data_IF_968423663987
#
_entry.id   IF_968423663987
#
_cell.length_a   1.000
_cell.length_b   1.000
_cell.length_c   1.000
_cell.angle_alpha   90.00
_cell.angle_beta   90.00
_cell.angle_gamma   90.00
#
_symmetry.space_group_name_H-M   'P 1'
#
loop_
_entity.id
_entity.type
_entity.pdbx_description
1 polymer ?
#
# COMPACT_ATOMS: atom_id res chain seq x y z
N UNK A 1 -3.55 -0.74 -32.57
CA UNK A 1 -3.87 -1.32 -31.34
C UNK A 1 -2.88 -0.80 -30.22
N UNK A 2 -3.33 0.20 -29.53
CA UNK A 2 -2.64 0.52 -28.56
C UNK A 2 -3.13 0.08 -27.00
N UNK A 3 -2.16 -0.76 -26.46
CA UNK A 3 -2.64 -1.90 -25.11
C UNK A 3 -2.36 -0.94 -24.14
N UNK A 4 -3.51 -0.54 -23.43
CA UNK A 4 -3.38 -0.34 -22.20
C UNK A 4 -3.14 -0.86 -20.68
N UNK A 5 -1.30 -1.13 -20.91
CA UNK A 5 -0.80 -1.73 -19.46
C UNK A 5 -0.46 -0.86 -18.34
N UNK A 6 0.16 -0.05 -18.25
CA UNK A 6 0.59 0.76 -17.27
C UNK A 6 -0.02 2.22 -17.50
N UNK A 7 -0.22 2.65 -16.41
CA UNK A 7 -0.60 4.39 -16.05
C UNK A 7 0.84 4.69 -15.28
N UNK A 8 1.22 5.97 -15.64
CA UNK A 8 2.15 6.73 -15.04
C UNK A 8 3.10 7.80 -15.12
N UNK A 9 3.95 8.60 -14.53
CA UNK A 9 4.72 9.52 -15.04
C UNK A 9 5.95 8.99 -15.44
N UNK A 10 6.53 9.27 -16.16
CA UNK A 10 8.44 9.33 -16.10
C UNK A 10 8.92 10.41 -16.23
N UNK A 11 9.82 10.05 -15.00
CA UNK A 11 11.15 11.37 -14.83
C UNK A 11 12.08 10.69 -15.84
N UNK A 12 12.81 11.50 -16.70
CA UNK A 12 13.46 11.14 -17.23
C UNK A 12 15.45 11.66 -17.15
N UNK A 13 15.11 12.82 -16.17
CA UNK A 13 16.51 13.38 -15.82
C UNK A 13 16.43 12.30 -14.32
N UNK A 14 15.70 11.92 -13.66
CA UNK A 14 16.41 11.07 -12.98
C UNK A 14 15.87 9.83 -13.15
N UNK A 15 15.66 9.60 -14.41
CA UNK A 15 15.39 8.50 -14.67
C UNK A 15 14.79 7.25 -13.64
N UNK A 16 13.54 7.99 -14.04
CA UNK A 16 12.18 6.87 -12.65
C UNK A 16 11.49 6.63 -13.66
N UNK A 17 10.03 5.23 -12.95
CA UNK A 17 9.00 5.69 -13.27
C UNK A 17 7.99 5.63 -12.19
N UNK A 18 7.02 6.69 -12.18
CA UNK A 18 6.34 6.50 -11.67
C UNK A 18 4.94 5.74 -11.73
N UNK A 19 4.21 4.55 -11.16
CA UNK A 19 3.38 3.72 -11.72
C UNK A 19 2.19 3.61 -10.87
N UNK A 20 1.30 4.70 -11.40
CA UNK A 20 0.15 5.19 -10.52
C UNK A 20 -0.79 3.55 -10.87
N UNK A 21 -1.05 3.14 -12.11
CA UNK A 21 -1.61 1.93 -12.33
C UNK A 21 -1.23 1.17 -13.08
N UNK A 22 -1.96 -0.83 -13.16
CA UNK A 22 -1.44 -1.62 -14.03
C UNK A 22 -2.80 -2.11 -13.89
N UNK A 23 -2.77 -2.69 -15.27
CA UNK A 23 -3.83 -3.52 -15.79
C UNK A 23 -4.16 -4.65 -14.56
N UNK A 24 -4.78 -5.11 -14.05
CA UNK A 24 -5.15 -6.29 -13.76
C UNK A 24 -5.00 -7.65 -14.27
N UNK A 25 -4.37 -8.42 -13.50
CA UNK A 25 -4.24 -9.54 -14.26
C UNK A 25 -4.66 -11.14 -12.92
N UNK A 26 -4.72 -12.21 -13.65
CA UNK A 26 -4.60 -13.32 -12.86
C UNK A 26 -3.99 -13.75 -11.90
N UNK A 27 -4.15 -14.50 -10.89
CA UNK A 27 -3.26 -14.31 -9.51
C UNK A 27 -2.88 -15.53 -9.48
N UNK A 28 -1.61 -16.62 -9.33
CA UNK A 28 -0.65 -17.52 -8.75
C UNK A 28 -1.34 -17.55 -7.20
N UNK A 29 -1.10 -18.69 -7.13
CA UNK A 29 -1.44 -18.90 -5.29
C UNK A 29 -0.23 -18.12 -4.35
N UNK A 30 0.99 -18.42 -4.66
CA UNK A 30 2.19 -17.68 -4.72
C UNK A 30 1.93 -16.07 -4.03
N UNK A 31 1.50 -15.98 -5.11
CA UNK A 31 1.40 -14.09 -5.40
C UNK A 31 0.28 -13.88 -4.79
N UNK A 32 -1.02 -14.79 -4.43
CA UNK A 32 -2.23 -14.57 -3.32
C UNK A 32 -1.38 -14.39 -1.90
N UNK A 33 -0.56 -15.37 -1.80
CA UNK A 33 0.21 -15.24 -0.31
C UNK A 33 0.59 -14.40 -0.28
N UNK A 34 1.97 -13.49 -1.50
CA UNK A 34 2.20 -12.10 -0.97
C UNK A 34 1.64 -11.15 -0.76
N UNK A 35 0.43 -11.24 -1.38
CA UNK A 35 -1.07 -9.78 -1.44
C UNK A 35 -0.98 -10.43 0.41
N UNK A 36 -1.45 -11.70 0.53
CA UNK A 36 -1.90 -11.68 2.04
C UNK A 36 -0.89 -11.47 3.16
N UNK A 37 0.25 -11.76 2.48
CA UNK A 37 1.30 -10.51 4.42
C UNK A 37 1.67 -9.41 3.78
N UNK A 38 1.71 -8.89 3.09
CA UNK A 38 1.63 -7.02 3.09
C UNK A 38 0.52 -6.83 3.73
N UNK A 39 -0.75 -7.28 3.31
CA UNK A 39 -2.22 -7.03 4.05
C UNK A 39 -1.79 -6.96 5.81
N UNK A 40 -1.43 -8.43 5.97
CA UNK A 40 -1.38 -8.38 7.56
C UNK A 40 0.03 -7.64 7.95
N UNK A 41 0.82 -7.34 7.08
CA UNK A 41 1.80 -6.18 7.77
C UNK A 41 1.05 -4.79 7.48
N UNK A 42 0.33 -4.27 7.06
CA UNK A 42 -0.11 -3.06 6.65
C UNK A 42 -1.85 -3.28 8.07
N UNK A 43 -2.13 -4.12 8.23
CA UNK A 43 -2.55 -4.01 9.53
C UNK A 43 -1.85 -4.12 10.89
N UNK A 44 -1.06 -4.81 10.98
CA UNK A 44 -0.15 -4.67 12.22
C UNK A 44 0.46 -3.26 12.37
N UNK A 45 0.89 -2.45 11.23
CA UNK A 45 0.95 -1.00 11.04
C UNK A 45 0.11 -0.06 11.91
N UNK A 46 -0.97 -0.51 11.09
CA UNK A 46 -2.35 0.75 11.60
C UNK A 46 -2.88 0.38 13.07
N UNK A 47 -2.31 -1.04 13.44
CA UNK A 47 -2.98 -1.28 15.42
C UNK A 47 -1.91 -0.40 16.30
N UNK A 48 -0.72 -0.64 15.24
CA UNK A 48 0.80 0.12 16.32
C UNK A 48 0.39 1.16 16.32
N UNK A 49 0.09 2.37 15.48
CA UNK A 49 -0.51 3.61 15.19
C UNK A 49 -1.15 3.52 16.36
N UNK A 50 -2.25 2.96 15.79
CA UNK A 50 -3.18 3.27 17.33
C UNK A 50 -2.89 2.66 18.63
N UNK A 51 -2.15 1.97 19.01
CA UNK A 51 -1.62 1.99 20.32
C UNK A 51 -1.04 3.09 20.67
N UNK A 52 -0.02 3.30 19.62
CA UNK A 52 0.76 5.00 20.01
C UNK A 52 -0.02 6.27 20.52
N UNK A 53 -0.99 6.78 19.62
CA UNK A 53 -1.66 7.54 20.34
C UNK A 53 -2.73 7.64 21.12
N UNK A 54 -3.06 5.99 21.48
CA UNK A 54 -4.13 5.66 22.92
C UNK A 54 -2.87 6.10 24.00
N UNK A 55 -1.94 5.58 23.73
CA UNK A 55 -0.64 6.06 25.18
C UNK A 55 -0.54 7.66 24.70
N UNK A 56 -0.46 8.40 23.80
CA UNK A 56 -0.09 9.82 24.29
C UNK A 56 -0.96 10.59 24.40
N UNK A 57 -2.52 10.02 23.92
CA UNK A 57 -3.65 10.76 24.84
C UNK A 57 -4.79 10.25 25.44
N UNK A 58 -3.91 10.13 27.06
CA UNK A 58 -5.05 9.41 28.04
C UNK A 58 -6.27 10.34 27.98
N UNK A 59 -6.09 11.65 27.96
CA UNK A 59 -7.09 12.72 28.71
C UNK A 59 -8.10 13.19 27.52
N UNK A 60 -8.18 12.90 26.26
CA UNK A 60 -8.72 13.03 25.23
C UNK A 60 -10.29 11.78 24.80
N UNK A 61 -9.68 11.21 25.19
CA UNK A 61 -10.76 9.61 24.91
C UNK A 61 -11.53 9.42 26.45
N UNK A 62 -11.53 10.58 27.26
CA UNK A 62 -12.12 10.21 28.87
C UNK A 62 -13.03 11.27 28.64
N UNK A 63 -13.96 12.00 27.87
CA UNK A 63 -14.44 13.34 27.88
C UNK A 63 -16.61 12.57 27.20
#
# INVERSE_FOLDING_TARGET
LQVHLIEGIIDEVDSTVHVSWVQPRVLGIPQVKALRERLDSWVGKVHTTLLSIEAETPDLVAA
#
